data_IF_306836973218
#
_entry.id   IF_306836973218
#
_cell.length_a   1.000
_cell.length_b   1.000
_cell.length_c   1.000
_cell.angle_alpha   90.00
_cell.angle_beta   90.00
_cell.angle_gamma   90.00
#
_symmetry.space_group_name_H-M   'P 1'
#
loop_
_entity.id
_entity.type
_entity.pdbx_description
1 polymer ?
#
# COMPACT_ATOMS: atom_id res chain seq x y z
N UNK A 1 53.01 -2.38 19.38
CA UNK A 1 53.32 -1.41 18.65
C UNK A 1 52.36 -2.17 17.76
N UNK A 2 51.29 -2.27 17.99
CA UNK A 2 49.67 -2.90 17.07
C UNK A 2 49.88 -1.98 15.70
N UNK A 3 49.93 -2.66 14.65
CA UNK A 3 49.17 -2.63 13.28
C UNK A 3 48.15 -3.27 12.91
N UNK A 4 46.92 -3.37 13.31
CA UNK A 4 45.76 -3.82 12.92
C UNK A 4 45.29 -3.88 11.60
N UNK A 5 45.86 -5.04 10.82
CA UNK A 5 45.14 -5.65 9.35
C UNK A 5 43.50 -5.39 9.37
N UNK A 6 43.03 -4.29 8.60
CA UNK A 6 41.61 -4.11 8.31
C UNK A 6 41.72 -4.40 7.21
N UNK A 7 40.80 -5.65 6.73
CA UNK A 7 40.20 -6.57 5.35
C UNK A 7 39.01 -5.37 5.23
N UNK A 8 39.46 -4.63 3.96
CA UNK A 8 38.41 -3.51 3.35
C UNK A 8 37.82 -4.50 2.34
N UNK A 9 36.98 -5.23 2.55
CA UNK A 9 36.07 -5.52 0.92
C UNK A 9 35.29 -3.96 0.64
N UNK A 10 35.95 -3.59 -0.53
CA UNK A 10 35.33 -2.32 -0.97
C UNK A 10 34.42 -3.18 -2.15
N UNK A 11 33.12 -3.73 -1.31
CA UNK A 11 32.01 -3.71 -2.29
C UNK A 11 31.43 -2.31 -2.72
N UNK A 12 32.14 -2.17 -4.35
CA UNK A 12 32.31 -1.03 -4.78
C UNK A 12 30.88 -0.40 -4.58
N UNK A 13 31.37 1.15 -4.50
CA UNK A 13 29.88 2.09 -3.54
C UNK A 13 29.43 2.55 -4.59
N UNK A 14 28.06 1.56 -5.71
CA UNK A 14 27.09 1.71 -6.75
C UNK A 14 26.55 3.37 -6.15
N UNK A 15 26.55 4.50 -6.59
CA UNK A 15 25.64 5.17 -6.38
C UNK A 15 24.45 5.21 -6.28
N UNK A 16 23.48 5.54 -5.41
CA UNK A 16 21.57 4.98 -5.28
C UNK A 16 21.25 5.69 -6.45
N UNK A 17 21.42 6.59 -6.82
CA UNK A 17 21.17 7.45 -8.50
C UNK A 17 20.84 6.23 -8.90
N UNK A 18 21.56 4.98 -9.55
CA UNK A 18 22.05 3.95 -10.68
C UNK A 18 20.98 2.80 -10.18
N UNK A 19 20.58 2.93 -8.68
CA UNK A 19 19.52 2.00 -8.20
C UNK A 19 18.27 2.52 -8.81
N UNK A 20 17.96 3.48 -8.57
CA UNK A 20 16.79 3.87 -8.81
C UNK A 20 16.23 3.91 -10.25
N UNK A 21 17.68 4.42 -11.27
CA UNK A 21 17.26 4.15 -12.81
C UNK A 21 17.23 2.77 -12.85
N UNK A 22 17.78 1.56 -11.86
CA UNK A 22 17.73 0.35 -12.68
C UNK A 22 16.18 0.33 -12.29
N UNK A 23 15.39 0.24 -11.09
CA UNK A 23 14.15 0.28 -10.80
C UNK A 23 13.46 0.80 -11.66
N UNK A 24 13.82 2.01 -11.81
CA UNK A 24 12.63 2.14 -12.74
C UNK A 24 12.57 1.50 -14.62
N UNK A 25 13.73 1.42 -15.21
CA UNK A 25 14.10 0.35 -16.43
C UNK A 25 13.26 -1.17 -16.13
N UNK A 26 13.81 -1.51 -14.70
CA UNK A 26 12.78 -3.11 -14.22
C UNK A 26 11.05 -2.53 -14.57
N UNK A 27 10.77 -1.95 -14.26
CA UNK A 27 9.28 -1.38 -14.42
C UNK A 27 8.67 -0.95 -15.74
N UNK A 28 7.54 -1.60 -15.69
CA UNK A 28 6.59 -0.98 -16.99
C UNK A 28 6.32 0.13 -17.18
N UNK A 29 6.70 1.24 -16.48
CA UNK A 29 6.55 2.53 -16.53
C UNK A 29 7.58 3.35 -17.11
N UNK A 30 8.78 2.71 -17.32
CA UNK A 30 10.13 2.65 -18.38
C UNK A 30 9.57 2.96 -19.54
N UNK A 31 8.87 1.99 -20.44
CA UNK A 31 7.95 2.20 -21.12
C UNK A 31 6.84 3.25 -21.89
N UNK A 32 6.59 3.77 -20.60
CA UNK A 32 5.48 4.78 -20.73
C UNK A 32 5.84 6.19 -21.02
N UNK A 33 7.16 6.39 -20.82
CA UNK A 33 7.96 7.52 -21.05
C UNK A 33 8.24 7.77 -21.97
N UNK A 34 8.18 9.03 -23.04
CA UNK A 34 8.71 9.59 -24.32
C UNK A 34 10.33 9.55 -24.13
N UNK A 35 10.81 9.73 -25.74
CA UNK A 35 12.43 9.26 -25.96
C UNK A 35 12.79 10.15 -25.20
N UNK A 36 12.40 11.53 -25.12
CA UNK A 36 13.08 12.78 -24.66
C UNK A 36 13.13 12.94 -23.30
N UNK A 37 12.20 12.39 -22.78
CA UNK A 37 11.92 12.29 -21.05
C UNK A 37 13.18 11.22 -20.91
N UNK A 38 13.49 9.72 -21.68
CA UNK A 38 13.85 8.78 -21.03
C UNK A 38 15.70 9.52 -20.89
N UNK A 39 15.77 10.04 -21.98
CA UNK A 39 17.42 10.88 -22.16
C UNK A 39 17.45 11.77 -20.90
N UNK A 40 16.13 12.89 -20.99
CA UNK A 40 16.45 13.65 -19.65
C UNK A 40 16.61 12.96 -18.43
N UNK A 41 16.26 11.59 -17.76
CA UNK A 41 16.39 10.94 -16.40
C UNK A 41 17.47 10.53 -16.95
N UNK A 42 17.96 9.72 -17.74
CA UNK A 42 19.26 9.30 -17.87
C UNK A 42 20.73 10.46 -17.57
N UNK A 43 20.46 11.71 -17.75
CA UNK A 43 21.25 12.43 -17.65
C UNK A 43 21.28 13.26 -16.15
N UNK A 44 20.11 12.94 -16.02
CA UNK A 44 19.93 13.62 -14.49
C UNK A 44 19.46 12.77 -13.24
N UNK A 45 19.67 11.95 -12.33
CA UNK A 45 19.03 11.36 -12.06
C UNK A 45 18.56 11.55 -10.81
N UNK A 46 18.51 12.74 -10.35
CA UNK A 46 18.03 13.61 -9.55
C UNK A 46 16.45 14.31 -9.60
N UNK A 47 15.93 14.33 -10.86
CA UNK A 47 14.54 14.58 -11.53
C UNK A 47 13.66 13.32 -11.65
N UNK A 48 14.41 11.89 -11.24
CA UNK A 48 13.59 10.65 -10.76
C UNK A 48 12.36 10.91 -10.27
N UNK A 49 12.81 10.97 -8.77
CA UNK A 49 12.34 11.44 -7.87
C UNK A 49 10.68 12.14 -7.78
N UNK A 50 10.83 13.37 -8.88
CA UNK A 50 9.90 14.53 -8.94
C UNK A 50 9.36 13.62 -9.92
N UNK A 51 9.21 13.12 -11.01
CA UNK A 51 9.00 12.03 -12.26
C UNK A 51 7.90 11.24 -11.39
N UNK A 52 8.47 10.35 -10.23
CA UNK A 52 7.76 9.31 -9.33
C UNK A 52 6.69 10.07 -9.15
N UNK A 53 6.92 10.85 -8.14
CA UNK A 53 6.10 12.05 -7.42
C UNK A 53 4.67 12.56 -8.74
N UNK A 54 4.84 13.02 -9.39
CA UNK A 54 4.37 13.18 -11.00
C UNK A 54 3.16 12.37 -11.17
N UNK A 55 3.88 11.25 -11.34
CA UNK A 55 3.09 10.20 -11.62
C UNK A 55 2.08 8.99 -11.30
N UNK A 56 3.08 9.32 -9.66
CA UNK A 56 1.70 9.07 -8.32
C UNK A 56 0.62 9.93 -8.49
N UNK A 57 0.61 11.10 -8.43
CA UNK A 57 -0.21 12.23 -7.95
C UNK A 57 -1.39 12.33 -9.41
N UNK A 58 -0.83 11.37 -10.99
CA UNK A 58 -1.54 11.49 -11.99
C UNK A 58 -2.17 10.10 -11.37
N UNK A 59 -2.09 9.26 -11.37
CA UNK A 59 -2.17 7.85 -11.02
C UNK A 59 -3.01 7.83 -10.13
N UNK A 60 -3.00 8.55 -8.64
CA UNK A 60 -3.91 8.41 -7.80
C UNK A 60 -4.77 9.19 -7.71
N UNK A 61 -4.82 10.57 -8.45
CA UNK A 61 -6.01 11.33 -8.93
C UNK A 61 -7.25 10.38 -10.09
N UNK A 62 -6.64 9.41 -11.20
CA UNK A 62 -7.64 9.20 -11.89
C UNK A 62 -7.96 8.30 -11.36
N UNK A 63 -7.51 7.64 -9.73
CA UNK A 63 -8.05 6.31 -9.42
C UNK A 63 -9.29 6.91 -7.93
N UNK A 64 -9.61 8.01 -7.76
CA UNK A 64 -10.06 9.11 -7.26
C UNK A 64 -11.33 8.77 -7.63
N UNK A 65 -11.13 9.75 -9.37
CA UNK A 65 -12.38 10.32 -10.40
C UNK A 65 -12.89 9.22 -10.62
N UNK A 66 -12.66 7.78 -10.73
CA UNK A 66 -13.33 6.70 -11.06
C UNK A 66 -13.49 5.84 -10.54
N UNK A 67 -13.40 5.41 -9.59
CA UNK A 67 -14.17 4.88 -7.94
C UNK A 67 -12.76 3.92 -7.17
N UNK A 68 -12.41 4.16 -6.23
CA UNK A 68 -11.81 3.29 -5.24
C UNK A 68 -12.01 1.95 -5.72
N UNK A 69 -11.29 0.97 -4.94
CA UNK A 69 -11.23 -0.16 -4.89
C UNK A 69 -12.22 -0.56 -3.23
N UNK A 70 -13.10 -0.95 -3.82
CA UNK A 70 -13.73 -1.87 -2.35
C UNK A 70 -13.77 -3.26 -2.30
N UNK A 71 -13.52 -3.62 -0.55
CA UNK A 71 -13.52 -4.86 -0.20
C UNK A 71 -14.14 -5.10 0.81
N UNK A 72 -14.51 -6.31 0.95
CA UNK A 72 -14.98 -6.90 2.00
C UNK A 72 -14.54 -7.21 3.48
N UNK A 73 -14.52 -6.43 4.58
CA UNK A 73 -14.44 -6.94 5.66
C UNK A 73 -15.15 -7.54 7.16
N UNK A 74 -14.14 -8.45 7.31
CA UNK A 74 -15.10 -9.23 8.82
C UNK A 74 -15.03 -8.32 9.80
N UNK A 75 -16.78 -7.93 9.97
CA UNK A 75 -16.91 -7.21 11.20
C UNK A 75 -18.09 -8.11 12.39
N UNK A 76 -17.46 -7.55 13.73
CA UNK A 76 -18.47 -8.36 14.71
C UNK A 76 -18.63 -7.35 15.83
N UNK A 77 -20.50 -7.10 15.40
CA UNK A 77 -21.38 -6.68 16.24
C UNK A 77 -22.68 -7.21 17.28
N UNK A 78 -22.50 -6.28 18.21
CA UNK A 78 -24.05 -6.61 18.95
C UNK A 78 -25.22 -5.67 18.23
N UNK A 79 -26.17 -6.37 17.85
CA UNK A 79 -27.03 -6.30 17.14
C UNK A 79 -28.49 -6.60 17.36
N UNK A 80 -29.90 -5.40 17.51
CA UNK A 80 -30.97 -5.87 17.93
C UNK A 80 -31.82 -6.71 16.43
N UNK A 81 -30.70 -7.22 15.38
CA UNK A 81 -31.75 -8.10 14.75
C UNK A 81 -30.50 -8.60 14.13
N UNK A 82 -30.44 -9.88 13.40
CA UNK A 82 -29.41 -10.84 12.77
C UNK A 82 -29.51 -10.63 11.65
N UNK A 83 -27.94 -10.33 11.59
CA UNK A 83 -27.13 -9.65 10.30
C UNK A 83 -26.04 -10.81 9.85
N UNK A 84 -25.72 -11.65 9.12
CA UNK A 84 -24.67 -12.53 9.03
C UNK A 84 -24.76 -13.76 9.99
N UNK A 85 -23.85 -14.17 10.10
CA UNK A 85 -23.46 -15.60 11.20
C UNK A 85 -23.34 -14.91 12.29
N UNK A 86 -24.84 -15.61 13.54
CA UNK A 86 -24.47 -15.72 14.38
C UNK A 86 -23.64 -15.98 15.80
N UNK A 87 -23.10 -15.09 16.58
CA UNK A 87 -21.68 -15.80 17.67
C UNK A 87 -23.01 -16.29 18.88
N UNK A 88 -23.04 -17.45 18.63
CA UNK A 88 -24.07 -17.98 19.87
C UNK A 88 -23.62 -17.97 21.29
N UNK A 89 -22.01 -18.10 21.23
CA UNK A 89 -21.36 -18.28 22.68
C UNK A 89 -21.18 -17.33 23.01
N UNK A 90 -20.85 -16.14 22.30
CA UNK A 90 -20.54 -14.74 22.56
C UNK A 90 -22.27 -13.88 23.28
N UNK A 91 -23.24 -14.56 22.26
CA UNK A 91 -24.59 -14.16 22.88
C UNK A 91 -25.03 -14.46 24.22
N UNK A 92 -24.85 -15.80 24.16
CA UNK A 92 -24.85 -16.22 25.29
C UNK A 92 -24.16 -16.23 26.67
N UNK A 93 -23.25 -16.16 26.54
CA UNK A 93 -21.98 -15.38 27.65
C UNK A 93 -22.69 -13.95 28.05
N UNK A 94 -22.51 -13.17 27.56
CA UNK A 94 -23.19 -11.94 27.82
C UNK A 94 -24.80 -11.92 27.82
N UNK A 95 -25.53 -12.42 27.92
CA UNK A 95 -27.03 -12.82 28.10
C UNK A 95 -27.33 -11.48 27.06
N UNK A 96 -27.17 -11.50 25.66
CA UNK A 96 -27.41 -10.57 24.90
C UNK A 96 -29.29 -10.93 24.73
N UNK A 97 -29.72 -11.90 24.31
CA UNK A 97 -30.68 -12.26 24.08
C UNK A 97 -32.08 -11.80 24.77
N UNK A 98 -31.90 -11.65 26.51
CA UNK A 98 -33.03 -10.83 27.50
C UNK A 98 -32.60 -9.53 27.14
N UNK A 99 -31.78 -8.87 26.71
CA UNK A 99 -31.89 -7.57 26.25
C UNK A 99 -31.94 -7.01 24.77
N UNK A 100 -32.80 -8.46 24.00
CA UNK A 100 -33.35 -8.12 22.58
C UNK A 100 -32.18 -8.01 21.57
N UNK A 101 -30.93 -8.48 22.21
CA UNK A 101 -29.38 -8.57 21.06
C UNK A 101 -28.70 -9.13 20.97
N UNK A 102 -28.29 -9.91 19.79
CA UNK A 102 -27.36 -10.84 19.07
C UNK A 102 -25.59 -10.00 18.86
N UNK A 103 -25.00 -10.85 19.12
CA UNK A 103 -23.45 -10.84 18.41
C UNK A 103 -23.42 -11.68 17.06
N UNK A 104 -23.52 -10.61 16.12
CA UNK A 104 -23.25 -11.61 14.30
C UNK A 104 -22.12 -10.68 14.02
N UNK A 105 -21.85 -11.71 13.13
CA UNK A 105 -20.58 -11.50 12.15
C UNK A 105 -21.10 -11.49 10.96
N UNK A 106 -20.55 -10.42 10.29
CA UNK A 106 -20.72 -10.12 8.67
C UNK A 106 -19.60 -9.53 8.09
N UNK A 107 -19.77 -9.67 6.52
CA UNK A 107 -19.04 -8.67 5.71
C UNK A 107 -19.91 -7.31 5.29
N UNK A 108 -18.86 -6.26 5.80
CA UNK A 108 -18.77 -4.92 4.99
C UNK A 108 -18.17 -4.55 4.08
N UNK A 109 -18.73 -4.32 3.05
CA UNK A 109 -18.00 -3.66 2.21
C UNK A 109 -17.61 -2.27 2.42
N UNK A 110 -16.46 -2.02 2.86
CA UNK A 110 -15.77 -0.75 3.08
C UNK A 110 -15.10 -0.36 1.55
N UNK A 111 -14.19 0.99 1.71
CA UNK A 111 -13.29 1.51 0.75
C UNK A 111 -12.40 1.80 1.86
N UNK A 112 -11.65 1.34 2.70
CA UNK A 112 -10.59 0.91 3.43
C UNK A 112 -10.26 -0.23 3.57
N UNK A 113 -9.64 -0.32 2.22
CA UNK A 113 -8.41 -1.39 2.59
C UNK A 113 -7.14 -1.27 2.53
N UNK A 114 -6.37 -2.26 2.59
CA UNK A 114 -4.86 -2.05 3.11
C UNK A 114 -4.88 -1.22 1.50
N UNK A 115 -5.06 -1.62 0.57
CA UNK A 115 -4.14 -0.83 -0.97
C UNK A 115 -4.64 0.86 -1.09
N UNK A 116 -5.83 0.69 -0.65
CA UNK A 116 -6.23 2.97 -0.28
C UNK A 116 -5.68 3.16 0.63
N UNK A 117 -5.51 2.38 1.98
CA UNK A 117 -4.82 2.95 3.05
C UNK A 117 -3.13 3.41 2.10
N UNK A 118 -2.48 2.44 1.57
CA UNK A 118 -1.05 2.64 1.20
C UNK A 118 -1.06 3.58 -0.05
N UNK A 119 -2.56 4.21 -0.80
CA UNK A 119 -2.36 5.02 -1.85
C UNK A 119 -2.79 6.20 -1.07
N UNK A 120 -3.59 6.70 0.73
CA UNK A 120 -3.70 7.68 1.26
C UNK A 120 -2.03 8.15 1.58
N UNK A 121 -1.46 6.60 2.53
CA UNK A 121 -0.46 7.26 3.39
C UNK A 121 1.27 7.91 2.84
N UNK A 122 1.12 7.50 0.92
CA UNK A 122 2.42 7.53 0.09
C UNK A 122 1.82 9.33 -0.33
#
# INVERSE_FOLDING_TARGET
>A
MSNKQESSTTVAKIPIKNIWLLLLYASDFYQTLGKQQRIQLENNPEDLIKLVAELYCKAARKRLTRSLSCGYTPHTQILNRVRGKIDILATVRQHLLEKGRIQCQFEVLTIDTPKNRYIHAA
#
